data_IF_134159138002
#
_entry.id   IF_134159138002
#
_cell.length_a   1.000
_cell.length_b   1.000
_cell.length_c   1.000
_cell.angle_alpha   90.00
_cell.angle_beta   90.00
_cell.angle_gamma   90.00
#
_symmetry.space_group_name_H-M   'P 1'
#
loop_
_entity.id
_entity.type
_entity.pdbx_description
1 polymer ?
#
# COMPACT_ATOMS: atom_id res chain seq x y z
N UNK A 1 14.94 5.18 10.64
CA UNK A 1 14.28 4.31 8.92
C UNK A 1 13.76 4.98 8.52
N UNK A 2 11.89 5.16 9.19
CA UNK A 2 10.88 5.45 8.41
C UNK A 2 11.39 6.84 7.44
N UNK A 3 12.02 7.89 7.67
CA UNK A 3 12.46 8.78 7.36
C UNK A 3 13.58 8.87 5.71
N UNK A 4 14.25 7.87 5.87
CA UNK A 4 15.24 7.52 4.88
C UNK A 4 14.55 6.87 3.74
N UNK A 5 13.35 6.03 4.04
CA UNK A 5 12.60 5.22 3.16
C UNK A 5 11.79 6.60 2.59
N UNK A 6 10.92 7.38 3.44
CA UNK A 6 10.17 8.15 3.00
C UNK A 6 11.04 8.91 1.64
N UNK A 7 12.24 9.66 2.10
CA UNK A 7 12.92 10.50 1.14
C UNK A 7 13.29 9.20 -0.08
N UNK A 8 13.34 8.45 -0.23
CA UNK A 8 13.81 7.14 -0.84
C UNK A 8 12.36 7.33 -1.90
N UNK A 9 11.15 6.82 -1.29
CA UNK A 9 9.85 7.05 -1.97
C UNK A 9 9.88 8.13 -2.75
N UNK A 10 9.99 9.46 -2.16
CA UNK A 10 9.61 10.89 -3.00
C UNK A 10 10.84 11.13 -4.35
N UNK A 11 11.91 10.44 -4.04
CA UNK A 11 12.83 10.35 -5.54
C UNK A 11 12.42 9.65 -6.38
N UNK A 12 11.88 8.33 -6.55
CA UNK A 12 12.04 7.52 -7.31
C UNK A 12 10.03 7.40 -7.19
N UNK A 13 9.29 8.68 -7.84
CA UNK A 13 7.76 8.58 -8.10
C UNK A 13 7.27 7.88 -8.88
N UNK A 14 5.71 7.52 -8.76
CA UNK A 14 5.41 6.70 -9.47
C UNK A 14 4.73 7.83 -10.89
N UNK A 15 5.36 7.79 -11.98
CA UNK A 15 4.69 8.87 -13.07
C UNK A 15 4.23 8.01 -14.14
N UNK A 16 3.20 6.63 -13.90
CA UNK A 16 3.06 5.52 -14.68
C UNK A 16 4.02 4.92 -15.61
N UNK A 17 4.95 5.36 -16.50
CA UNK A 17 5.73 4.56 -17.41
C UNK A 17 6.40 3.98 -16.78
N UNK A 18 7.06 4.08 -15.30
CA UNK A 18 7.51 3.68 -14.24
C UNK A 18 7.75 2.32 -13.43
N UNK A 19 5.78 2.12 -13.85
CA UNK A 19 4.69 0.94 -13.13
C UNK A 19 5.61 0.10 -12.66
N UNK A 20 6.05 -0.99 -13.58
CA UNK A 20 6.92 -1.95 -13.18
C UNK A 20 8.12 -2.01 -12.24
N UNK A 21 9.03 -1.03 -12.56
CA UNK A 21 10.08 -1.08 -11.75
C UNK A 21 9.27 0.26 -10.63
N UNK A 22 9.14 0.62 -10.15
CA UNK A 22 8.30 1.00 -9.38
C UNK A 22 7.33 0.28 -7.96
N UNK A 23 6.76 -0.84 -8.98
CA UNK A 23 5.71 -1.78 -7.99
C UNK A 23 7.22 -2.66 -6.99
N UNK A 24 7.73 -3.17 -7.98
CA UNK A 24 9.17 -4.14 -7.58
C UNK A 24 9.54 -3.32 -6.50
N UNK A 25 10.22 -1.87 -6.26
CA UNK A 25 10.40 -1.24 -5.14
C UNK A 25 10.34 -1.18 -4.39
N UNK A 26 8.50 -0.86 -4.34
CA UNK A 26 8.11 -0.56 -3.56
C UNK A 26 7.57 -1.69 -2.60
N UNK A 27 7.32 -3.18 -3.22
CA UNK A 27 6.81 -4.56 -2.64
C UNK A 27 8.50 -4.89 -2.04
N UNK A 28 9.73 -4.36 -2.63
CA UNK A 28 10.56 -4.08 -1.51
C UNK A 28 10.56 -3.79 -0.57
N UNK A 29 10.28 -2.98 -0.28
CA UNK A 29 10.29 -1.55 0.94
C UNK A 29 9.03 -2.54 1.88
N UNK A 30 8.20 -2.46 1.30
CA UNK A 30 6.48 -3.33 2.05
C UNK A 30 7.28 -4.66 2.54
N UNK A 31 8.23 -5.15 2.18
CA UNK A 31 8.81 -6.72 2.76
C UNK A 31 10.07 -6.36 3.47
N UNK A 32 10.85 -5.70 3.82
CA UNK A 32 11.51 -4.93 5.06
C UNK A 32 11.08 -4.46 5.70
N UNK A 33 10.06 -3.72 5.31
CA UNK A 33 9.00 -3.25 6.91
C UNK A 33 7.78 -4.10 7.56
N UNK A 34 7.66 -5.17 6.60
CA UNK A 34 7.28 -6.24 7.05
C UNK A 34 5.64 -6.00 7.10
N UNK A 35 5.01 -5.15 6.32
CA UNK A 35 3.95 -4.90 5.41
C UNK A 35 3.64 -5.40 4.60
N UNK A 36 3.95 -6.30 3.38
CA UNK A 36 3.83 -6.67 2.86
C UNK A 36 2.40 -7.78 2.45
N UNK A 37 2.28 -8.19 3.99
CA UNK A 37 0.64 -8.96 3.95
C UNK A 37 -0.59 -8.27 3.60
N UNK A 38 -0.55 -6.96 4.21
CA UNK A 38 -1.67 -5.89 4.25
C UNK A 38 -1.85 -6.21 2.35
N UNK A 39 -1.05 -6.29 1.67
CA UNK A 39 -1.59 -6.54 -0.06
C UNK A 39 -1.92 -7.90 -0.48
N UNK A 40 -1.90 -8.46 0.17
CA UNK A 40 -1.89 -10.67 0.33
C UNK A 40 -3.13 -10.80 0.85
N UNK A 41 -3.06 -10.40 2.72
CA UNK A 41 -4.03 -11.09 2.62
C UNK A 41 -5.51 -10.09 3.37
N UNK A 42 -6.48 -11.16 3.17
CA UNK A 42 -8.09 -10.12 3.24
C UNK A 42 -8.29 -9.40 4.71
N UNK A 43 -8.67 -8.50 4.52
CA UNK A 43 -9.21 -8.17 6.01
C UNK A 43 -10.08 -8.81 6.79
N UNK A 44 -9.41 -9.05 8.25
CA UNK A 44 -10.28 -9.74 9.04
C UNK A 44 -11.89 -8.95 9.53
N UNK A 45 -12.76 -8.83 8.99
CA UNK A 45 -13.79 -8.23 9.09
C UNK A 45 -14.62 -8.85 10.67
N UNK A 46 -14.94 -8.47 11.57
CA UNK A 46 -15.27 -8.82 12.48
C UNK A 46 -16.86 -8.66 12.66
N UNK A 47 -17.38 -9.86 12.75
CA UNK A 47 -18.90 -9.83 13.12
C UNK A 47 -19.47 -9.00 14.10
N UNK A 48 -20.68 -9.42 14.40
CA UNK A 48 -21.16 -8.47 15.78
C UNK A 48 -20.49 -9.24 17.43
N UNK A 49 -20.40 -10.14 16.83
CA UNK A 49 -20.30 -11.77 17.74
C UNK A 49 -18.82 -11.71 17.89
N UNK A 50 -18.26 -11.67 16.87
CA UNK A 50 -16.83 -11.97 16.99
C UNK A 50 -15.55 -12.07 18.24
N UNK A 51 -14.90 -12.98 18.28
CA UNK A 51 -14.02 -12.76 19.25
C UNK A 51 -13.12 -12.06 19.50
N UNK A 52 -12.76 -11.82 20.85
CA UNK A 52 -11.79 -10.45 20.98
C UNK A 52 -10.19 -11.13 20.21
N UNK A 53 -9.97 -12.20 19.71
CA UNK A 53 -8.89 -12.37 18.75
C UNK A 53 -9.13 -12.01 16.99
N UNK A 54 -10.13 -12.08 16.87
CA UNK A 54 -10.67 -11.53 15.61
C UNK A 54 -10.78 -9.76 15.58
N UNK A 55 -10.92 -9.45 16.38
CA UNK A 55 -11.20 -7.65 16.77
C UNK A 55 -9.95 -7.36 16.57
N UNK A 56 -8.84 -8.15 17.73
CA UNK A 56 -7.56 -7.59 18.02
C UNK A 56 -6.56 -8.09 16.48
N UNK A 57 -6.64 -9.01 16.14
CA UNK A 57 -5.95 -9.70 14.07
C UNK A 57 -6.71 -8.17 13.03
N UNK A 58 -8.25 -7.78 13.28
CA UNK A 58 -8.53 -6.55 12.54
C UNK A 58 -7.86 -4.99 12.98
N UNK A 59 -7.94 -4.87 14.48
CA UNK A 59 -6.96 -3.48 15.01
C UNK A 59 -5.51 -3.56 14.55
N UNK A 60 -5.15 -4.45 14.67
CA UNK A 60 -3.87 -4.90 13.95
C UNK A 60 -3.33 -4.77 12.98
N UNK A 61 -4.37 -5.41 11.52
CA UNK A 61 -3.89 -5.36 10.56
C UNK A 61 -4.82 -3.66 9.51
N UNK A 62 -5.58 -3.11 10.56
CA UNK A 62 -5.47 -1.62 10.28
C UNK A 62 -4.70 -0.94 10.14
N UNK A 63 -3.70 -1.29 11.56
CA UNK A 63 -2.81 -0.07 11.76
C UNK A 63 -1.83 -0.46 10.73
N UNK A 64 -1.30 -1.73 10.72
CA UNK A 64 -0.19 -1.93 9.78
C UNK A 64 -0.57 -1.14 8.04
N UNK A 65 -2.18 -1.74 7.82
CA UNK A 65 -2.41 -1.23 6.66
C UNK A 65 -2.51 0.50 6.34
N UNK A 66 -2.63 1.06 7.08
CA UNK A 66 -2.05 3.02 7.35
C UNK A 66 -0.67 3.15 7.31
N UNK A 67 0.13 1.86 8.01
CA UNK A 67 1.80 2.38 7.59
C UNK A 67 1.83 1.78 5.55
N UNK A 68 1.38 1.63 5.70
CA UNK A 68 1.26 0.36 3.91
C UNK A 68 1.04 1.59 2.83
N UNK A 69 -0.42 2.57 3.27
CA UNK A 69 -1.00 3.68 2.52
C UNK A 69 -0.20 4.76 2.94
N UNK A 70 0.34 5.08 3.60
CA UNK A 70 1.70 6.04 3.59
C UNK A 70 2.38 5.87 2.96
N UNK A 71 3.19 4.71 3.26
CA UNK A 71 4.58 4.03 2.22
C UNK A 71 4.01 4.13 0.24
N UNK A 72 2.40 3.89 0.09
CA UNK A 72 2.28 3.77 -1.14
C UNK A 72 1.97 4.93 -1.58
N UNK A 73 1.22 5.84 -1.32
CA UNK A 73 0.96 7.61 -1.81
C UNK A 73 2.27 8.72 -1.09
N UNK A 74 3.07 8.16 -0.48
CA UNK A 74 4.94 8.95 -0.75
C UNK A 74 5.23 8.48 -1.27
N UNK A 75 5.27 7.32 -2.34
CA UNK A 75 5.83 6.68 -3.46
C UNK A 75 5.00 6.82 -4.58
N UNK A 76 4.08 8.05 -4.97
CA UNK A 76 3.31 8.31 -6.31
C UNK A 76 4.07 10.01 -6.29
N UNK A 77 3.49 10.64 -7.44
CA UNK A 77 3.42 11.58 -7.73
C UNK A 77 2.66 12.79 -6.83
N UNK A 78 2.67 13.67 -6.70
CA UNK A 78 1.95 14.34 -5.90
C UNK A 78 0.27 14.21 -6.45
N UNK A 79 0.16 14.64 -7.76
CA UNK A 79 -1.09 14.28 -8.41
C UNK A 79 -1.84 12.76 -8.27
N UNK A 80 -1.30 11.64 -8.00
CA UNK A 80 -1.85 10.65 -8.13
C UNK A 80 -2.14 10.64 -6.96
N UNK A 81 -1.01 10.96 -5.85
CA UNK A 81 -1.41 10.98 -4.30
C UNK A 81 -2.73 11.39 -4.02
N UNK A 82 -2.46 12.64 -4.42
CA UNK A 82 -4.25 13.10 -4.30
C UNK A 82 -5.41 12.50 -4.58
N UNK A 83 -5.37 11.64 -5.63
CA UNK A 83 -6.14 10.96 -6.07
C UNK A 83 -6.85 9.73 -5.58
N UNK A 84 -5.86 8.93 -5.22
CA UNK A 84 -5.76 8.35 -3.68
C UNK A 84 -6.03 8.30 -2.23
N UNK A 85 -5.88 9.59 -1.89
CA UNK A 85 -5.90 10.16 -0.50
C UNK A 85 -7.44 9.50 0.11
N UNK A 86 -8.47 9.16 -0.59
CA UNK A 86 -9.65 8.74 0.06
C UNK A 86 -10.21 7.20 -0.07
N UNK A 87 -9.08 6.91 -0.52
CA UNK A 87 -9.00 5.36 -0.87
C UNK A 87 -8.72 4.50 0.67
N UNK A 88 -9.88 3.55 0.74
CA UNK A 88 -9.48 2.89 1.87
C UNK A 88 -8.51 2.26 2.37
N UNK A 89 -8.08 1.29 1.12
CA UNK A 89 -7.02 0.28 2.04
C UNK A 89 -5.89 0.21 0.20
N UNK A 90 -4.73 0.09 1.07
CA UNK A 90 -3.49 -0.27 0.33
C UNK A 90 -3.54 -1.27 -0.63
N UNK A 91 -4.46 -1.83 -0.70
CA UNK A 91 -4.60 -3.15 -1.95
C UNK A 91 -5.51 -2.58 -2.92
N UNK A 92 -6.45 -2.03 -2.40
CA UNK A 92 -7.50 -0.90 -3.68
C UNK A 92 -6.69 -0.14 -3.87
N UNK A 93 -5.76 0.77 -3.71
CA UNK A 93 -4.85 1.70 -4.42
C UNK A 93 -4.16 0.84 -5.35
N UNK A 94 -3.25 -0.25 -5.15
CA UNK A 94 -2.76 -1.61 -5.83
C UNK A 94 -3.81 -2.24 -6.40
N UNK A 95 -4.82 -2.14 -6.62
CA UNK A 95 -5.67 -3.00 -7.60
C UNK A 95 -5.96 -1.66 -8.64
N UNK A 96 -6.35 -0.63 -8.14
CA UNK A 96 -6.18 1.03 -9.48
C UNK A 96 -5.25 0.66 -10.11
N UNK A 97 -4.10 1.02 -9.70
CA UNK A 97 -3.01 0.72 -10.06
C UNK A 97 -2.62 -0.14 -11.28
N UNK A 98 -2.86 -1.47 -10.81
CA UNK A 98 -2.68 -2.36 -11.85
C UNK A 98 -3.68 -2.28 -13.14
N UNK A 99 -5.00 -2.06 -12.61
CA UNK A 99 -5.91 -1.60 -13.72
C UNK A 99 -5.57 -0.27 -14.76
N UNK A 100 -4.98 0.65 -13.79
CA UNK A 100 -4.42 1.52 -14.81
C UNK A 100 -2.59 1.56 -15.90
N UNK A 101 -2.05 1.24 -15.12
CA UNK A 101 -0.92 1.14 -15.79
C UNK A 101 -0.36 -0.59 -16.27
N UNK A 102 -0.76 -1.49 -15.41
CA UNK A 102 -0.43 -2.73 -15.26
C UNK A 102 -0.04 -3.57 -16.74
N UNK A 103 -1.48 -3.00 -18.06
CA UNK A 103 -1.57 -3.11 -19.08
C UNK A 103 0.35 -2.87 -20.11
N UNK A 104 0.44 -1.65 -19.68
CA UNK A 104 1.15 -1.47 -20.22
C UNK A 104 2.60 -2.29 -20.22
N UNK A 105 2.74 -3.30 -19.09
CA UNK A 105 4.59 -4.08 -18.80
C UNK A 105 4.36 -5.41 -19.59
N UNK A 106 4.46 -5.48 -20.67
CA UNK A 106 4.80 -6.72 -21.64
C UNK A 106 6.37 -6.15 -21.91
#
# INVERSE_FOLDING_TARGET
>A
MSSSIIALLRKEQLTGENYATWKLKLNMILVITDLHFVLMEECPFPTQNASQSVKDAYDYWTKENDKADVYILASMSDMLSKKYEIVVTAHQIMDSLIEMFGQLSI
#
